data_IF_718784255588
#
_entry.id   IF_718784255588
#
_cell.length_a   1.000
_cell.length_b   1.000
_cell.length_c   1.000
_cell.angle_alpha   90.00
_cell.angle_beta   90.00
_cell.angle_gamma   90.00
#
_symmetry.space_group_name_H-M   'P 1'
#
loop_
_entity.id
_entity.type
_entity.pdbx_description
1 polymer ?
#
# COMPACT_ATOMS: atom_id res chain seq x y z
N UNK A 1 20.43 -4.55 8.53
CA UNK A 1 20.87 -3.11 7.57
C UNK A 1 19.57 -1.99 8.55
N UNK A 2 20.09 -1.28 9.50
CA UNK A 2 18.88 -0.83 10.43
C UNK A 2 18.29 0.28 9.37
N UNK A 3 18.88 1.18 8.04
CA UNK A 3 17.79 2.11 7.55
C UNK A 3 16.83 1.08 6.82
N UNK A 4 17.36 0.46 6.23
CA UNK A 4 16.02 -0.78 5.75
C UNK A 4 14.94 -0.78 6.77
N UNK A 5 15.15 -1.38 7.63
CA UNK A 5 13.94 -1.68 8.60
C UNK A 5 13.38 -0.73 9.03
N UNK A 6 13.70 0.45 9.66
CA UNK A 6 12.78 1.54 9.65
C UNK A 6 12.24 2.61 8.47
N UNK A 7 12.91 1.85 6.93
CA UNK A 7 11.93 2.27 6.45
C UNK A 7 10.83 1.67 6.08
N UNK A 8 10.96 0.69 6.06
CA UNK A 8 10.10 -0.40 6.29
C UNK A 8 9.10 0.08 6.92
N UNK A 9 9.10 -0.05 8.30
CA UNK A 9 8.27 0.36 9.10
C UNK A 9 7.17 1.68 8.88
N UNK A 10 8.01 2.47 8.74
CA UNK A 10 7.59 4.19 8.03
C UNK A 10 6.70 3.73 6.99
N UNK A 11 6.82 3.06 6.30
CA UNK A 11 6.12 2.41 4.86
C UNK A 11 4.71 1.66 4.88
N UNK A 12 4.80 0.92 6.13
CA UNK A 12 3.79 0.06 6.69
C UNK A 12 2.70 1.08 7.36
N UNK A 13 3.33 2.10 8.43
CA UNK A 13 2.54 3.31 9.00
C UNK A 13 1.90 4.02 7.84
N UNK A 14 2.87 4.08 7.37
CA UNK A 14 1.88 5.23 6.24
C UNK A 14 0.75 4.70 4.99
N UNK A 15 0.75 3.70 5.31
CA UNK A 15 -0.22 2.53 4.46
C UNK A 15 -0.95 2.43 5.60
N UNK A 16 -1.12 2.19 6.87
CA UNK A 16 -2.10 2.08 7.75
C UNK A 16 -2.73 3.76 7.85
N UNK A 17 -2.41 4.69 8.19
CA UNK A 17 -2.80 5.85 8.00
C UNK A 17 -3.48 6.15 7.01
N UNK A 18 -3.12 6.05 5.87
CA UNK A 18 -3.56 6.10 4.42
C UNK A 18 -5.60 5.32 4.36
N UNK A 19 -5.11 4.10 5.04
CA UNK A 19 -6.02 3.23 4.83
C UNK A 19 -7.13 3.60 5.80
N UNK A 20 -6.47 3.69 7.13
CA UNK A 20 -8.09 4.58 8.18
C UNK A 20 -8.81 5.71 7.81
N UNK A 21 -7.51 6.19 7.04
CA UNK A 21 -8.45 7.73 6.78
C UNK A 21 -9.26 7.29 5.54
N UNK A 22 -9.36 6.61 4.72
CA UNK A 22 -10.14 6.45 3.89
C UNK A 22 -11.56 5.54 4.30
N UNK A 23 -11.17 4.97 4.94
CA UNK A 23 -12.16 3.94 5.51
C UNK A 23 -12.75 4.89 6.78
N UNK A 24 -12.21 5.62 7.15
CA UNK A 24 -13.46 6.70 8.19
C UNK A 24 -14.03 8.00 7.03
N UNK A 25 -13.36 8.24 6.11
CA UNK A 25 -14.49 9.31 5.15
C UNK A 25 -15.45 8.75 4.72
N UNK A 26 -15.14 7.18 4.16
CA UNK A 26 -16.54 6.94 3.37
C UNK A 26 -17.06 5.69 3.96
N UNK A 27 -16.72 5.46 5.62
CA UNK A 27 -17.64 4.65 6.48
C UNK A 27 -17.73 3.18 5.52
N UNK A 28 -16.58 2.54 5.10
CA UNK A 28 -16.68 1.61 4.33
C UNK A 28 -15.06 0.90 5.03
N UNK A 29 -15.30 -0.44 4.97
CA UNK A 29 -14.23 -1.57 5.30
C UNK A 29 -13.16 -1.87 3.63
N UNK A 30 -12.04 -2.01 4.34
CA UNK A 30 -10.98 -2.53 2.78
C UNK A 30 -11.27 -4.11 3.13
N UNK A 31 -11.24 -4.66 2.44
CA UNK A 31 -11.22 -6.18 2.03
C UNK A 31 -9.98 -6.97 1.46
N UNK A 32 -9.52 -5.94 0.95
CA UNK A 32 -8.11 -6.36 0.59
C UNK A 32 -6.94 -5.54 -0.14
N UNK A 33 -5.76 -5.74 0.20
CA UNK A 33 -5.19 -4.54 -0.59
C UNK A 33 -4.08 -5.65 -1.57
N UNK A 34 -4.01 -5.59 -2.85
CA UNK A 34 -3.30 -6.23 -3.46
C UNK A 34 -2.17 -5.39 -4.16
N UNK A 35 -0.92 -5.57 -4.28
CA UNK A 35 0.07 -5.39 -4.59
C UNK A 35 0.87 -6.14 -6.00
N UNK A 36 0.68 -5.21 -7.47
CA UNK A 36 1.46 -5.68 -8.37
C UNK A 36 2.52 -5.27 -8.77
N UNK A 37 3.32 -5.90 -8.94
CA UNK A 37 4.57 -5.07 -10.03
C UNK A 37 4.57 -5.36 -11.62
N UNK A 38 4.69 -4.47 -12.13
CA UNK A 38 5.02 -4.28 -13.43
C UNK A 38 6.27 -4.14 -13.76
N UNK A 39 6.61 -4.75 -14.23
CA UNK A 39 8.54 -5.15 -15.30
C UNK A 39 8.80 -4.23 -16.35
N UNK A 40 9.50 -3.31 -16.52
CA UNK A 40 10.00 -2.85 -17.65
C UNK A 40 11.46 -3.51 -18.36
N UNK A 41 11.33 -3.47 -19.65
CA UNK A 41 12.65 -3.85 -20.17
C UNK A 41 13.64 -3.50 -19.59
N UNK A 42 14.15 -2.32 -19.34
CA UNK A 42 15.37 -1.40 -18.78
C UNK A 42 14.89 -1.87 -17.20
N UNK A 43 14.65 -2.62 -17.04
CA UNK A 43 15.15 -3.08 -15.19
C UNK A 43 14.66 -1.92 -14.52
N UNK A 44 13.40 -1.43 -14.83
CA UNK A 44 12.72 -0.23 -13.75
C UNK A 44 11.32 -1.19 -13.51
N UNK A 45 11.00 -1.46 -12.27
CA UNK A 45 9.78 -1.96 -11.78
C UNK A 45 9.02 -0.77 -10.92
N UNK A 46 8.03 -0.80 -11.18
CA UNK A 46 6.59 0.16 -10.71
C UNK A 46 5.94 -0.96 -9.98
N UNK A 47 5.17 -0.19 -8.69
CA UNK A 47 4.31 -1.31 -8.13
C UNK A 47 2.96 -0.15 -8.19
N UNK A 48 1.93 -1.12 -8.54
CA UNK A 48 0.38 -0.79 -8.45
C UNK A 48 -0.14 -1.40 -7.56
N UNK A 49 -1.28 -0.52 -6.76
CA UNK A 49 -1.81 -0.66 -5.79
C UNK A 49 -3.17 -1.19 -6.13
N UNK A 50 -3.99 -1.86 -5.74
CA UNK A 50 -5.47 -1.83 -5.84
C UNK A 50 -5.68 -2.16 -4.54
N UNK A 51 -6.77 -1.67 -4.02
CA UNK A 51 -7.21 -2.20 -3.29
C UNK A 51 -9.24 -2.60 -3.48
N UNK A 52 -9.53 -3.22 -2.35
CA UNK A 52 -10.66 -4.25 -2.86
C UNK A 52 -11.76 -3.42 -1.38
N UNK A 53 -12.62 -2.86 -1.39
CA UNK A 53 -13.55 -2.28 -0.80
C UNK A 53 -14.83 -3.05 -1.08
N UNK A 54 -15.20 -3.20 0.73
CA UNK A 54 -16.31 -3.85 1.19
C UNK A 54 -17.28 -2.91 1.45
N UNK A 55 -18.74 -2.49 0.73
CA UNK A 55 -19.52 -1.83 0.91
C UNK A 55 -20.42 -2.10 1.92
#
# INVERSE_FOLDING_TARGET
MKEFKEDKIKLEETIEHYVNEFCKKYDVNIEDINVKWLGYYNGDSECKIEVDVRL
#
